data_IF_522601538058
#
_entry.id   IF_522601538058
#
_cell.length_a   1.000
_cell.length_b   1.000
_cell.length_c   1.000
_cell.angle_alpha   90.00
_cell.angle_beta   90.00
_cell.angle_gamma   90.00
#
_symmetry.space_group_name_H-M   'P 1'
#
loop_
_entity.id
_entity.type
_entity.pdbx_description
1 polymer ?
#
# COMPACT_ATOMS: atom_id res chain seq x y z
N UNK A 1 -6.75 4.40 17.57
CA UNK A 1 -6.28 5.13 16.41
C UNK A 1 -6.09 3.89 15.62
N UNK A 2 -6.35 4.03 14.07
CA UNK A 2 -6.49 3.17 13.18
C UNK A 2 -4.85 3.07 12.74
N UNK A 3 -3.63 2.27 12.53
CA UNK A 3 -2.59 1.88 11.84
C UNK A 3 -2.69 2.75 10.38
N UNK A 4 -3.92 2.89 9.83
CA UNK A 4 -3.97 3.75 8.58
C UNK A 4 -3.80 5.17 8.66
N UNK A 5 -4.47 5.98 9.77
CA UNK A 5 -4.75 7.02 10.40
C UNK A 5 -2.80 7.54 10.06
N UNK A 6 -1.95 6.77 10.33
CA UNK A 6 -0.42 7.10 9.71
C UNK A 6 -0.16 7.66 8.07
N UNK A 7 -0.75 6.99 7.44
CA UNK A 7 -0.87 7.05 5.76
C UNK A 7 -1.18 8.62 5.58
N UNK A 8 -0.55 9.45 4.53
CA UNK A 8 -1.56 10.95 3.96
C UNK A 8 -2.01 10.57 3.00
N UNK A 9 -2.68 11.55 2.17
CA UNK A 9 -3.95 11.49 1.58
C UNK A 9 -3.27 10.95 0.28
N UNK A 10 -2.12 10.67 0.00
CA UNK A 10 -1.49 10.29 -1.42
C UNK A 10 -1.52 8.93 -1.41
N UNK A 11 -0.92 8.55 0.22
CA UNK A 11 -0.70 6.63 0.79
C UNK A 11 -1.83 6.29 0.63
N UNK A 12 -3.31 6.84 0.86
CA UNK A 12 -4.24 6.40 0.71
C UNK A 12 -4.58 6.11 -0.50
N UNK A 13 -4.68 7.03 -1.33
CA UNK A 13 -5.29 6.78 -2.83
C UNK A 13 -4.09 5.76 -3.95
N UNK A 14 -2.72 5.41 -3.21
CA UNK A 14 -1.89 4.73 -4.02
C UNK A 14 -2.24 2.68 -3.28
N UNK A 15 -2.68 3.21 -2.07
CA UNK A 15 -3.08 1.94 -1.49
C UNK A 15 -4.79 1.20 -1.56
N UNK A 16 -5.20 2.48 -2.33
CA UNK A 16 -6.87 2.00 -2.72
C UNK A 16 -6.42 1.54 -4.06
N UNK A 17 -5.81 1.92 -4.41
CA UNK A 17 -4.73 1.17 -5.97
C UNK A 17 -4.12 -0.15 -6.16
N UNK A 18 -3.82 -0.31 -4.81
CA UNK A 18 -3.01 -1.59 -4.62
C UNK A 18 -4.48 -2.87 -4.69
N UNK A 19 -5.30 -2.13 -3.50
CA UNK A 19 -5.88 -3.12 -3.27
C UNK A 19 -6.97 -3.41 -4.61
N UNK A 20 -7.15 -2.56 -5.30
CA UNK A 20 -7.99 -3.22 -6.48
C UNK A 20 -7.01 -4.28 -8.09
N UNK A 21 -5.88 -4.52 -6.60
CA UNK A 21 -4.89 -5.61 -7.79
C UNK A 21 -4.66 -4.64 -8.67
N UNK A 22 -3.57 -3.71 -9.24
CA UNK A 22 -3.40 -2.62 -9.93
C UNK A 22 -1.47 -2.78 -10.16
N UNK A 23 -0.90 -3.21 -11.10
CA UNK A 23 0.33 -2.86 -11.23
C UNK A 23 0.83 -1.47 -11.13
N UNK A 24 2.19 -1.31 -10.66
CA UNK A 24 2.34 0.11 -10.31
C UNK A 24 2.64 0.58 -11.83
N UNK A 25 2.89 0.75 -12.87
CA UNK A 25 2.54 1.39 -14.20
C UNK A 25 1.16 1.63 -14.13
N UNK A 26 -0.22 0.75 -13.82
CA UNK A 26 -1.42 1.03 -13.99
C UNK A 26 -1.53 1.98 -13.18
N UNK A 27 -1.36 1.91 -11.54
CA UNK A 27 -1.78 2.85 -10.41
C UNK A 27 -0.71 4.63 -11.01
N UNK A 28 0.24 4.38 -11.71
CA UNK A 28 1.15 5.30 -12.07
C UNK A 28 0.52 6.18 -13.46
N UNK A 29 -0.18 5.33 -14.26
CA UNK A 29 -1.00 5.97 -14.95
C UNK A 29 -2.67 6.73 -14.73
N UNK A 30 -3.23 6.01 -13.42
CA UNK A 30 -4.31 6.22 -12.33
C UNK A 30 -4.38 7.53 -12.22
N UNK A 31 -3.21 7.09 -11.13
CA UNK A 31 -2.76 8.50 -10.31
C UNK A 31 -2.04 9.74 -10.37
N UNK A 32 -1.53 9.73 -11.95
CA UNK A 32 -0.26 10.67 -12.72
C UNK A 32 1.18 10.77 -12.15
N UNK A 33 1.78 9.95 -11.81
CA UNK A 33 2.36 9.73 -11.29
C UNK A 33 3.80 9.00 -12.52
N UNK A 34 5.09 9.02 -11.92
CA UNK A 34 5.92 8.14 -12.55
C UNK A 34 5.97 6.61 -11.54
N UNK A 35 6.60 5.80 -12.53
CA UNK A 35 6.41 4.13 -11.64
C UNK A 35 7.25 4.26 -10.35
N UNK A 36 8.46 4.97 -10.46
CA UNK A 36 9.68 5.54 -9.09
C UNK A 36 8.61 6.07 -7.95
N UNK A 37 7.98 7.41 -8.44
CA UNK A 37 7.31 8.10 -7.55
C UNK A 37 6.22 6.82 -6.78
N UNK A 38 5.37 5.89 -7.45
CA UNK A 38 4.86 4.87 -7.17
C UNK A 38 5.34 4.28 -6.24
N UNK A 39 6.71 3.50 -6.47
CA UNK A 39 7.85 2.62 -5.53
C UNK A 39 7.64 3.55 -4.64
N UNK A 40 8.04 4.39 -4.46
CA UNK A 40 8.63 5.28 -3.30
C UNK A 40 6.88 5.62 -1.96
N UNK A 41 6.03 5.46 -2.69
CA UNK A 41 4.32 5.90 -1.75
C UNK A 41 4.47 4.62 -1.29
N UNK A 42 4.94 3.10 -1.93
CA UNK A 42 4.52 2.02 -1.73
C UNK A 42 5.25 1.82 -0.77
N UNK A 43 6.79 2.15 -0.76
CA UNK A 43 8.00 1.69 0.37
C UNK A 43 7.69 2.36 1.83
N UNK A 44 6.95 3.55 1.45
CA UNK A 44 7.26 4.51 2.66
C UNK A 44 5.76 4.22 3.19
N UNK A 45 4.55 3.64 2.53
CA UNK A 45 3.09 3.16 3.18
C UNK A 45 3.69 2.14 4.02
N UNK A 46 4.54 0.58 3.41
CA UNK A 46 4.71 -0.29 4.28
C UNK A 46 5.44 0.22 5.72
N UNK A 47 7.13 0.71 5.56
CA UNK A 47 7.54 1.45 6.66
C UNK A 47 6.29 2.34 7.71
N UNK A 48 5.52 2.46 7.41
CA UNK A 48 4.80 3.01 8.11
C UNK A 48 3.42 2.30 8.95
N UNK A 49 3.17 0.97 7.65
CA UNK A 49 2.36 -0.52 8.39
C UNK A 49 3.21 -1.19 9.02
N UNK A 50 4.54 -0.99 9.49
CA UNK A 50 5.60 -1.79 9.83
C UNK A 50 5.71 -3.05 9.02
N UNK A 51 5.37 -3.36 7.86
CA UNK A 51 5.37 -4.91 7.16
C UNK A 51 7.24 -4.45 6.40
N UNK A 52 7.75 -5.62 7.15
CA UNK A 52 8.74 -6.42 6.92
C UNK A 52 8.60 -7.39 5.88
N UNK A 53 10.04 -7.31 4.55
CA UNK A 53 9.92 -8.60 3.81
C UNK A 53 10.27 -9.40 4.48
N UNK A 54 9.12 -11.04 4.36
CA UNK A 54 9.16 -11.85 4.91
C UNK A 54 8.93 -12.86 3.60
N UNK A 55 9.45 -13.72 3.96
CA UNK A 55 9.95 -15.04 2.90
C UNK A 55 8.67 -15.42 2.48
N UNK A 56 7.34 -15.61 3.27
CA UNK A 56 5.94 -16.31 2.98
C UNK A 56 4.82 -15.33 3.13
N UNK A 57 4.99 -14.14 3.04
CA UNK A 57 4.32 -13.32 2.76
C UNK A 57 4.17 -12.12 1.67
N UNK A 58 3.17 -11.94 0.87
CA UNK A 58 3.24 -10.50 0.31
C UNK A 58 2.93 -8.96 0.95
N UNK A 59 3.68 -8.18 1.01
CA UNK A 59 3.61 -7.14 1.76
C UNK A 59 2.37 -6.23 1.26
N UNK A 60 2.07 -6.29 -0.19
CA UNK A 60 0.79 -5.76 -0.73
C UNK A 60 -0.53 -6.29 -0.18
N UNK A 61 -0.42 -7.86 0.03
CA UNK A 61 -1.77 -8.28 0.43
C UNK A 61 -1.76 -7.56 1.60
N UNK A 62 -0.34 -8.01 2.40
CA UNK A 62 -0.51 -7.65 4.04
C UNK A 62 -1.10 -6.40 4.08
N UNK A 63 -0.84 -4.94 3.54
CA UNK A 63 -1.35 -4.22 3.53
C UNK A 63 -2.89 -4.05 3.43
N UNK A 64 -3.10 -4.26 1.85
CA UNK A 64 -4.94 -4.31 1.87
C UNK A 64 -5.66 -5.18 3.26
N UNK A 65 -5.14 -6.49 3.42
CA UNK A 65 -5.94 -7.05 4.96
C UNK A 65 -6.00 -6.18 5.85
N UNK A 66 -5.07 -5.25 6.29
CA UNK A 66 -4.89 -4.42 7.24
C UNK A 66 -6.19 -3.13 6.96
N UNK A 67 -5.83 -2.81 5.75
CA UNK A 67 -6.68 -1.95 5.42
C UNK A 67 -8.33 -2.11 5.56
N UNK A 68 -8.48 -3.58 5.31
CA UNK A 68 -10.01 -3.97 5.46
C UNK A 68 -10.57 -4.34 6.95
N UNK A 69 -9.22 -3.85 7.64
CA UNK A 69 -9.62 -4.38 9.20
C UNK A 69 -9.64 -5.84 9.12
N UNK A 70 -9.43 -6.72 8.42
CA UNK A 70 -9.37 -8.28 8.21
C UNK A 70 -7.99 -8.36 8.73
N UNK A 71 -8.17 -8.22 10.73
CA UNK A 71 -7.11 -8.97 11.41
C UNK A 71 -7.17 -10.60 11.84
N UNK A 72 -6.59 -11.09 10.58
CA UNK A 72 -6.50 -13.05 11.02
C UNK A 72 -6.05 -13.59 12.12
N UNK A 73 -7.03 -14.05 12.77
CA UNK A 73 -7.10 -14.84 14.18
C UNK A 73 -5.73 -15.44 14.35
#
# INVERSE_FOLDING_TARGET
ANVLDRLTPREHEVLGEIAQGKSNGAIAAALVLSERAVEKHINSIFSKLGLTEEPQTNRRVKAVLMMLGSSEP
#
